data_IF_744842944530
#
_entry.id   IF_744842944530
#
_cell.length_a   1.000
_cell.length_b   1.000
_cell.length_c   1.000
_cell.angle_alpha   90.00
_cell.angle_beta   90.00
_cell.angle_gamma   90.00
#
_symmetry.space_group_name_H-M   'P 1'
#
loop_
_entity.id
_entity.type
_entity.pdbx_description
1 polymer ?
#
# COMPACT_ATOMS: atom_id res chain seq x y z
N UNK A 1 2.29 5.85 21.95
CA UNK A 1 2.34 5.81 21.01
C UNK A 1 2.23 6.09 19.39
N UNK A 2 1.20 7.02 19.54
CA UNK A 2 0.75 7.28 18.37
C UNK A 2 2.15 8.35 17.83
N UNK A 3 3.12 9.32 18.48
CA UNK A 3 3.89 10.11 18.15
C UNK A 3 5.35 9.01 17.14
N UNK A 4 5.19 7.80 17.55
CA UNK A 4 6.14 7.21 17.15
C UNK A 4 5.94 6.58 15.62
N UNK A 5 4.52 6.17 15.12
CA UNK A 5 3.94 6.01 13.87
C UNK A 5 4.26 7.06 13.23
N UNK A 6 3.86 8.31 13.42
CA UNK A 6 3.92 9.74 13.01
C UNK A 6 5.23 10.09 12.44
N UNK A 7 6.51 9.71 13.65
CA UNK A 7 7.74 10.08 13.14
C UNK A 7 8.23 9.10 12.30
N UNK A 8 8.06 7.77 12.23
CA UNK A 8 8.36 7.27 11.42
C UNK A 8 7.98 7.18 9.91
N UNK A 9 6.63 7.70 9.97
CA UNK A 9 6.29 7.87 8.65
C UNK A 9 6.96 9.44 7.81
N UNK A 10 7.36 10.13 9.02
CA UNK A 10 7.64 11.76 8.44
C UNK A 10 9.51 11.63 8.18
N UNK A 11 10.04 10.43 8.83
CA UNK A 11 11.79 10.76 8.86
C UNK A 11 12.22 9.60 8.08
N UNK A 12 11.33 8.72 7.56
CA UNK A 12 11.74 7.79 7.14
C UNK A 12 11.40 7.52 5.32
N UNK A 13 11.96 7.89 4.82
CA UNK A 13 12.00 8.00 3.26
C UNK A 13 11.54 6.42 2.48
N UNK A 14 11.93 5.36 3.55
CA UNK A 14 12.03 4.37 3.32
C UNK A 14 10.40 3.63 3.31
N UNK A 15 10.33 2.07 2.68
CA UNK A 15 8.84 1.49 2.61
C UNK A 15 8.14 1.31 4.07
N UNK A 16 7.06 2.03 4.30
CA UNK A 16 6.61 1.42 5.74
C UNK A 16 5.41 0.86 5.39
N UNK A 17 4.72 -0.35 5.84
CA UNK A 17 3.68 -1.14 5.87
C UNK A 17 3.03 -1.14 7.31
N UNK A 18 2.03 -0.47 7.42
CA UNK A 18 0.85 -0.71 8.46
C UNK A 18 -0.10 -1.76 8.22
N UNK A 19 -0.24 -2.96 9.20
CA UNK A 19 -0.62 -4.40 8.95
C UNK A 19 -1.81 -4.25 10.37
N UNK A 20 -2.99 -5.15 10.01
CA UNK A 20 -4.07 -5.41 11.08
C UNK A 20 -4.18 -7.13 10.21
N UNK A 21 -3.71 -7.98 11.13
CA UNK A 21 -4.59 -9.59 10.66
C UNK A 21 -5.46 -10.09 11.72
N UNK A 22 -6.85 -10.16 10.94
CA UNK A 22 -7.55 -10.87 11.70
C UNK A 22 -7.64 -12.13 11.75
N UNK A 23 -6.78 -12.88 10.41
CA UNK A 23 -7.28 -14.04 10.56
C UNK A 23 -5.40 -14.44 10.58
N UNK A 24 -5.48 -15.53 11.23
CA UNK A 24 -3.49 -16.17 11.05
C UNK A 24 -3.27 -16.06 9.17
N UNK A 25 -1.73 -15.55 9.06
CA UNK A 25 -1.25 -15.05 7.65
C UNK A 25 -1.44 -16.51 6.88
N UNK A 26 -1.18 -17.55 7.57
CA UNK A 26 -1.16 -18.60 7.02
C UNK A 26 -2.64 -19.43 6.32
N UNK A 27 -3.90 -18.57 6.54
CA UNK A 27 -5.20 -19.03 6.22
C UNK A 27 -5.35 -18.56 4.86
N UNK A 28 -4.68 -17.08 4.37
CA UNK A 28 -4.74 -16.05 3.88
C UNK A 28 -4.83 -16.45 1.92
N UNK A 29 -6.20 -17.02 1.52
CA UNK A 29 -5.80 -17.71 0.47
C UNK A 29 -6.15 -16.81 -0.76
N UNK A 30 -6.01 -15.29 -0.70
CA UNK A 30 -5.68 -14.75 -1.46
C UNK A 30 -5.31 -12.90 -0.84
N UNK A 31 -4.28 -12.40 -1.65
CA UNK A 31 -3.87 -10.99 -1.66
C UNK A 31 -4.73 -10.15 -2.62
N UNK A 32 -5.14 -9.31 -2.23
CA UNK A 32 -6.13 -8.27 -3.17
C UNK A 32 -5.31 -7.20 -3.38
N UNK A 33 -4.54 -6.40 -4.51
CA UNK A 33 -3.54 -5.04 -4.27
C UNK A 33 -4.05 -4.47 -4.61
N UNK A 34 -4.61 -3.20 -4.39
CA UNK A 34 -5.00 -2.42 -4.80
C UNK A 34 -3.98 -1.14 -5.14
N UNK A 35 -3.45 -0.75 -6.15
CA UNK A 35 -2.49 0.65 -6.58
C UNK A 35 -3.07 1.15 -7.71
N UNK A 36 -2.85 2.36 -7.19
CA UNK A 36 -3.45 4.35 -7.78
C UNK A 36 -2.41 4.03 -8.82
N UNK A 37 -3.08 4.74 -9.44
CA UNK A 37 -2.73 5.03 -10.86
C UNK A 37 -1.11 5.72 -11.24
N UNK A 38 -0.32 5.57 -12.01
CA UNK A 38 1.44 6.01 -12.03
C UNK A 38 2.36 5.30 -11.06
N UNK A 39 1.72 4.52 -10.22
CA UNK A 39 2.09 4.04 -9.33
C UNK A 39 4.01 3.18 -10.07
N UNK A 40 3.69 3.02 -11.37
CA UNK A 40 4.93 2.48 -11.79
C UNK A 40 5.86 3.87 -12.23
N UNK A 41 5.98 5.09 -11.56
CA UNK A 41 6.78 5.82 -11.44
C UNK A 41 7.18 6.17 -10.32
N UNK A 42 7.04 5.65 -9.10
CA UNK A 42 7.39 5.36 -8.12
C UNK A 42 8.48 4.74 -7.78
N UNK A 43 9.72 5.09 -6.93
CA UNK A 43 10.95 4.55 -6.70
C UNK A 43 10.92 3.34 -6.23
N UNK A 44 9.79 3.45 -5.20
CA UNK A 44 9.54 2.20 -4.62
C UNK A 44 8.57 0.79 -5.33
N UNK A 45 8.54 1.02 -6.82
CA UNK A 45 7.11 0.13 -7.70
C UNK A 45 7.87 -1.41 -7.75
N UNK A 46 9.44 -1.36 -8.14
CA UNK A 46 9.01 -2.68 -8.20
C UNK A 46 9.45 -3.45 -6.61
N UNK A 47 10.14 -2.72 -5.81
CA UNK A 47 10.19 -3.52 -4.38
C UNK A 47 8.77 -3.69 -4.11
N UNK A 48 7.66 -3.55 -3.85
CA UNK A 48 6.54 -3.62 -3.23
C UNK A 48 5.98 -4.64 -4.11
N UNK A 49 6.23 -4.52 -5.50
CA UNK A 49 5.73 -5.66 -6.55
C UNK A 49 6.35 -7.17 -6.03
N UNK A 50 7.75 -7.12 -5.91
CA UNK A 50 8.66 -8.04 -5.80
C UNK A 50 7.58 -8.68 -4.08
N UNK A 51 7.58 -7.93 -3.19
CA UNK A 51 7.40 -8.44 -2.14
C UNK A 51 6.18 -9.22 -1.55
N UNK A 52 5.02 -8.50 -2.73
CA UNK A 52 3.66 -9.18 -2.64
C UNK A 52 4.02 -10.73 -3.79
N UNK A 53 4.41 -10.66 -4.96
CA UNK A 53 4.59 -11.28 -5.56
C UNK A 53 5.39 -12.86 -4.50
N UNK A 54 6.12 -12.76 -3.74
CA UNK A 54 7.19 -13.45 -3.21
C UNK A 54 6.50 -13.85 -1.91
N UNK A 55 5.54 -12.63 -1.33
CA UNK A 55 4.42 -13.48 -0.04
C UNK A 55 3.50 -13.98 -0.74
N UNK A 56 2.68 -14.20 -2.18
CA UNK A 56 1.84 -14.83 -2.75
C UNK A 56 2.56 -16.55 -2.85
N UNK A 57 3.61 -16.14 -3.49
CA UNK A 57 4.58 -18.02 -3.75
C UNK A 57 4.94 -18.22 -2.66
N UNK A 58 4.81 -17.79 -1.52
CA UNK A 58 5.44 -18.50 0.06
C UNK A 58 3.78 -18.81 0.97
N UNK A 59 3.01 -18.29 0.09
CA UNK A 59 1.54 -19.11 1.16
C UNK A 59 1.14 -19.64 0.28
N UNK A 60 1.10 -19.90 -1.04
CA UNK A 60 0.56 -20.37 -2.38
C UNK A 60 -0.88 -20.01 -2.52
N UNK A 61 -0.81 -18.40 -2.34
CA UNK A 61 -2.05 -18.35 -2.14
C UNK A 61 -2.01 -16.98 -3.97
N UNK A 62 -3.07 -16.96 -4.38
CA UNK A 62 -3.19 -15.85 -5.70
C UNK A 62 -3.16 -14.18 -4.74
N UNK A 63 -2.15 -13.56 -6.21
CA UNK A 63 -2.00 -12.17 -5.62
C UNK A 63 -2.99 -11.39 -7.10
N UNK A 64 -4.06 -10.81 -6.70
CA UNK A 64 -4.76 -10.30 -7.58
C UNK A 64 -4.54 -8.55 -7.68
N UNK A 65 -4.42 -7.85 -8.52
CA UNK A 65 -3.64 -6.63 -8.53
C UNK A 65 -4.43 -5.70 -9.37
N UNK A 66 -5.40 -4.65 -8.74
CA UNK A 66 -6.20 -3.73 -9.07
C UNK A 66 -5.85 -2.62 -9.73
N UNK A 67 -5.30 -2.26 -10.43
CA UNK A 67 -5.22 -0.98 -11.34
C UNK A 67 -5.55 -0.21 -12.56
N UNK A 68 -5.08 0.65 -12.51
CA UNK A 68 -5.25 1.56 -14.42
C UNK A 68 -4.98 0.29 -15.31
N UNK A 69 -5.32 1.31 -16.49
CA UNK A 69 -5.01 0.26 -17.47
C UNK A 69 -3.01 0.42 -17.78
N UNK A 70 -2.67 1.70 -17.66
CA UNK A 70 -1.27 2.12 -17.98
C UNK A 70 -0.34 1.44 -17.19
N UNK A 71 -0.68 1.48 -15.64
CA UNK A 71 -0.33 0.51 -14.49
C UNK A 71 -0.18 -0.73 -14.51
N UNK A 72 -1.66 -1.21 -14.79
CA UNK A 72 -1.52 -2.94 -15.03
C UNK A 72 -0.61 -3.50 -16.03
N UNK A 73 -0.41 -2.66 -17.07
CA UNK A 73 0.53 -3.40 -18.25
C UNK A 73 1.79 -3.34 -17.56
N UNK A 74 2.25 -1.95 -17.08
CA UNK A 74 3.83 -2.56 -16.78
C UNK A 74 3.66 -3.50 -15.09
N UNK A 75 2.46 -3.75 -14.35
CA UNK A 75 2.74 -4.68 -13.21
C UNK A 75 2.93 -6.08 -14.22
N UNK A 76 2.13 -6.09 -15.25
CA UNK A 76 2.16 -7.66 -16.13
C UNK A 76 3.28 -7.71 -16.43
N UNK A 77 4.08 -6.82 -16.99
CA UNK A 77 5.58 -6.62 -17.64
C UNK A 77 6.32 -7.55 -16.62
N UNK A 78 6.66 -6.48 -15.44
CA UNK A 78 7.38 -6.86 -14.89
C UNK A 78 6.98 -8.53 -13.60
N UNK A 79 5.87 -8.85 -13.52
CA UNK A 79 5.72 -10.18 -12.99
C UNK A 79 5.67 -11.03 -13.93
N UNK A 80 5.48 -10.99 -15.39
CA UNK A 80 6.11 -11.96 -16.05
C UNK A 80 7.08 -12.05 -16.49
N UNK A 81 8.52 -11.23 -16.24
CA UNK A 81 9.34 -11.13 -16.47
C UNK A 81 10.16 -11.72 -15.21
N UNK A 82 10.42 -11.46 -14.15
CA UNK A 82 10.64 -12.23 -12.28
C UNK A 82 9.96 -12.93 -11.82
N UNK A 83 8.64 -13.22 -11.92
CA UNK A 83 7.53 -14.30 -10.95
C UNK A 83 6.66 -14.82 -11.90
N UNK A 84 7.30 -15.18 -13.01
CA UNK A 84 6.15 -15.83 -13.66
C UNK A 84 5.11 -17.49 -13.45
N UNK A 85 5.76 -17.72 -11.99
CA UNK A 85 5.57 -18.77 -11.51
C UNK A 85 4.83 -18.55 -10.32
N UNK A 86 4.10 -17.24 -10.26
CA UNK A 86 3.24 -16.57 -8.54
C UNK A 86 2.10 -16.38 -9.85
N UNK A 87 0.76 -17.40 -8.88
CA UNK A 87 -0.37 -16.96 -9.52
C UNK A 87 -1.00 -15.55 -9.41
N UNK A 88 -0.84 -14.84 -10.16
CA UNK A 88 -1.34 -13.40 -10.56
C UNK A 88 -2.83 -13.14 -11.19
N UNK A 89 -3.29 -12.03 -11.01
CA UNK A 89 -4.80 -12.16 -11.64
C UNK A 89 -4.71 -10.25 -11.92
N UNK A 90 -5.15 -9.98 -12.79
CA UNK A 90 -5.20 -8.43 -12.84
C UNK A 90 -6.50 -8.00 -13.46
N UNK A 91 -6.83 -6.76 -12.59
CA UNK A 91 -8.10 -6.00 -12.67
C UNK A 91 -8.04 -4.77 -12.94
N UNK A 92 -8.99 -3.96 -13.55
CA UNK A 92 -9.06 -2.63 -13.73
C UNK A 92 -9.69 -1.99 -12.60
N UNK A 93 -8.98 -0.64 -11.95
CA UNK A 93 -9.44 0.23 -10.92
C UNK A 93 -8.92 1.14 -11.34
N UNK A 94 -10.01 2.41 -11.95
CA UNK A 94 -9.62 3.88 -12.50
C UNK A 94 -10.08 4.51 -11.02
N UNK A 95 -11.41 4.76 -10.84
CA UNK A 95 -11.27 5.17 -9.56
C UNK A 95 -11.06 4.79 -8.44
N UNK A 96 -10.40 5.90 -7.47
CA UNK A 96 -10.10 5.33 -6.68
C UNK A 96 -11.00 5.96 -5.04
N UNK A 97 -11.74 6.70 -5.43
CA UNK A 97 -12.55 7.74 -4.45
C UNK A 97 -13.66 6.51 -3.97
N UNK A 98 -13.85 5.32 -4.36
CA UNK A 98 -14.88 4.59 -3.95
C UNK A 98 -14.51 3.04 -4.02
N UNK A 99 -13.16 2.79 -2.71
CA UNK A 99 -12.69 1.51 -2.53
C UNK A 99 -14.01 0.67 -2.29
N UNK A 100 -15.36 0.92 -2.07
CA UNK A 100 -16.59 0.04 -2.10
C UNK A 100 -16.60 -0.86 -3.26
N UNK A 101 -16.02 -0.38 -4.62
CA UNK A 101 -16.26 -2.00 -5.44
C UNK A 101 -15.17 -3.06 -4.77
N UNK A 102 -13.83 -2.53 -4.26
CA UNK A 102 -13.45 -4.11 -3.78
C UNK A 102 -13.70 -4.52 -2.79
N UNK A 103 -15.25 -3.89 -2.00
CA UNK A 103 -15.46 -4.95 -0.88
C UNK A 103 -16.47 -5.86 -1.68
N UNK A 104 -16.73 -6.28 -2.85
CA UNK A 104 -17.37 -7.29 -3.25
C UNK A 104 -16.71 -8.26 -3.76
N UNK A 105 -14.85 -8.00 -3.70
CA UNK A 105 -13.87 -8.65 -3.94
C UNK A 105 -13.29 -9.20 -2.76
N UNK A 106 -12.92 -8.77 -1.85
CA UNK A 106 -12.31 -8.90 -0.08
C UNK A 106 -13.34 -9.79 0.41
N UNK A 107 -12.58 -10.84 0.65
CA UNK A 107 -13.42 -12.02 1.76
C UNK A 107 -12.65 -11.98 3.45
N UNK A 108 -13.45 -12.36 4.06
CA UNK A 108 -12.31 -12.04 5.59
C UNK A 108 -11.52 -13.43 5.54
N UNK A 109 -11.31 -14.35 4.22
CA UNK A 109 -10.29 -14.94 4.61
C UNK A 109 -9.34 -14.06 3.13
N UNK A 110 -9.26 -13.19 2.71
CA UNK A 110 -8.09 -12.44 1.73
C UNK A 110 -7.42 -11.36 2.71
N UNK A 111 -6.40 -10.78 2.07
CA UNK A 111 -5.43 -9.73 2.46
C UNK A 111 -5.56 -8.60 1.36
N UNK A 112 -6.11 -7.83 2.08
CA UNK A 112 -6.12 -6.03 1.33
C UNK A 112 -5.17 -5.17 1.82
N UNK A 113 -4.29 -5.33 0.28
CA UNK A 113 -2.75 -4.20 0.44
C UNK A 113 -3.57 -3.01 -0.02
N UNK A 114 -3.43 -1.96 0.29
CA UNK A 114 -3.57 -0.67 -0.43
C UNK A 114 -2.26 0.34 -0.30
N UNK A 115 -1.76 0.16 -1.45
CA UNK A 115 -0.52 0.98 -1.83
C UNK A 115 -1.05 2.50 -1.96
N UNK A 116 -0.31 3.61 -1.11
CA UNK A 116 -0.62 4.57 -0.44
C UNK A 116 0.68 5.67 -0.13
N UNK A 117 0.40 6.01 -1.79
CA UNK A 117 1.76 7.27 -1.93
C UNK A 117 1.73 8.46 -1.06
N UNK A 118 2.47 8.79 -1.14
CA UNK A 118 2.37 10.39 0.21
C UNK A 118 2.51 11.26 -0.57
N UNK A 119 1.40 12.84 0.30
CA UNK A 119 1.82 13.43 -0.64
C UNK A 119 3.06 14.34 -1.37
N UNK A 120 3.02 14.63 -2.50
CA UNK A 120 3.76 15.31 -3.08
C UNK A 120 4.50 14.52 -3.75
N UNK A 121 3.96 13.30 -3.96
CA UNK A 121 4.67 12.01 -4.45
C UNK A 121 3.84 11.75 -6.03
N UNK A 122 4.10 11.01 -7.09
CA UNK A 122 3.54 11.44 -8.28
C UNK A 122 2.51 10.70 -8.77
N UNK A 123 2.57 9.48 -7.63
CA UNK A 123 0.56 8.50 -8.13
C UNK A 123 -0.14 8.95 -6.34
N UNK A 124 0.31 10.03 -5.77
CA UNK A 124 -0.44 10.60 -4.65
C UNK A 124 -2.10 10.90 -5.49
N UNK A 125 -2.74 10.45 -4.92
CA UNK A 125 -4.23 10.70 -5.13
C UNK A 125 -5.09 11.48 -3.67
N UNK A 126 -6.37 12.49 -3.83
CA UNK A 126 -6.58 13.06 -2.89
C UNK A 126 -7.59 12.16 -2.18
N UNK A 127 -8.24 10.92 -2.82
CA UNK A 127 -8.97 10.30 -1.81
C UNK A 127 -8.09 9.26 -1.00
N UNK A 128 -7.13 9.44 -0.95
CA UNK A 128 -5.96 8.77 0.31
C UNK A 128 -6.21 9.59 1.68
N UNK A 129 -7.04 11.08 1.95
CA UNK A 129 -6.95 11.36 3.07
C UNK A 129 -8.54 10.90 3.57
N UNK A 130 -9.45 10.29 2.45
CA UNK A 130 -10.49 9.84 3.43
C UNK A 130 -10.67 7.92 3.68
N UNK A 131 -9.43 7.52 2.64
CA UNK A 131 -8.56 5.84 2.92
C UNK A 131 -9.33 5.22 4.57
N UNK A 132 -8.34 6.42 5.57
CA UNK A 132 -9.00 5.87 7.32
C UNK A 132 -10.65 5.37 7.16
N UNK A 133 -11.66 6.45 6.87
CA UNK A 133 -12.74 6.11 7.01
C UNK A 133 -13.30 5.00 6.30
N UNK A 134 -13.08 4.92 4.70
CA UNK A 134 -13.75 3.90 4.37
C UNK A 134 -12.65 2.58 4.66
N UNK A 135 -12.08 2.25 5.27
CA UNK A 135 -11.02 1.42 5.64
C UNK A 135 -11.70 0.90 7.03
N UNK A 136 -11.90 2.23 7.64
CA UNK A 136 -13.07 1.64 9.10
C UNK A 136 -14.25 1.25 8.76
N UNK A 137 -15.10 1.83 7.80
CA UNK A 137 -16.40 1.26 7.06
C UNK A 137 -16.71 0.38 6.81
N UNK A 138 -15.63 -0.01 5.69
CA UNK A 138 -15.96 -1.56 4.92
C UNK A 138 -14.91 -2.28 4.90
N UNK A 139 -13.81 -2.12 5.78
CA UNK A 139 -12.50 -3.31 5.52
C UNK A 139 -12.50 -3.76 7.21
N UNK A 140 -13.05 -3.18 7.80
CA UNK A 140 -13.02 -3.74 9.25
C UNK A 140 -13.25 -4.85 10.12
N UNK A 141 -13.59 -5.71 9.09
CA UNK A 141 -13.54 -7.46 9.48
C UNK A 141 -12.72 -7.76 8.44
N UNK A 142 -11.94 -7.06 7.71
CA UNK A 142 -11.07 -7.74 7.01
C UNK A 142 -9.39 -7.69 7.02
N UNK A 143 -8.32 -8.95 6.78
CA UNK A 143 -7.18 -8.56 7.08
C UNK A 143 -6.78 -7.63 5.94
N UNK A 144 -5.47 -6.39 6.33
CA UNK A 144 -5.39 -4.73 6.01
C UNK A 144 -3.93 -4.71 6.16
N UNK A 145 -3.37 -4.55 4.84
CA UNK A 145 -1.75 -3.79 4.50
C UNK A 145 -2.35 -2.85 4.30
N UNK A 146 -1.84 -1.20 4.75
CA UNK A 146 -1.30 -0.13 3.97
C UNK A 146 -0.16 0.26 4.26
N UNK A 147 0.47 0.55 2.89
CA UNK A 147 1.67 0.33 2.22
C UNK A 147 2.15 1.90 1.93
N UNK A 148 3.14 2.24 2.12
CA UNK A 148 3.65 3.67 1.85
C UNK A 148 4.79 3.14 1.05
N UNK A 149 5.09 3.20 0.22
CA UNK A 149 6.28 2.86 -0.90
C UNK A 149 7.67 3.93 -0.05
N UNK A 150 8.78 3.42 -1.15
CA UNK A 150 9.81 4.62 -0.74
C UNK A 150 10.05 5.45 -1.87
N UNK A 151 10.19 6.83 -1.38
CA UNK A 151 10.60 7.73 -2.05
C UNK A 151 11.89 7.72 -2.16
N UNK A 152 13.14 7.24 -1.89
CA UNK A 152 14.10 7.51 -2.42
C UNK A 152 14.64 6.33 -3.14
N UNK A 153 14.33 5.54 -3.15
CA UNK A 153 14.59 4.17 -3.79
C UNK A 153 16.06 3.55 -3.06
N UNK A 154 16.67 2.68 -3.74
CA UNK A 154 18.23 2.03 -2.92
C UNK A 154 18.83 3.36 -2.90
N UNK A 155 19.50 3.43 -1.74
CA UNK A 155 20.53 4.51 -1.12
C UNK A 155 22.03 4.04 -2.05
N UNK A 156 22.22 5.11 -2.89
CA UNK A 156 22.98 4.95 -3.41
C UNK A 156 23.95 6.23 -2.50
N UNK A 157 25.05 5.61 -2.20
CA UNK A 157 26.00 6.13 -0.80
C UNK A 157 26.37 7.25 -1.44
N UNK A 158 25.41 8.22 -1.07
CA UNK A 158 25.31 10.10 -1.54
C UNK A 158 24.92 10.33 -0.24
N UNK A 159 25.45 11.19 1.08
CA UNK A 159 25.47 11.80 1.80
C UNK A 159 25.26 13.15 1.16
N UNK A 160 23.87 13.58 0.40
CA UNK A 160 23.27 14.89 0.58
C UNK A 160 23.22 16.23 1.37
N UNK A 161 24.15 16.64 1.94
CA UNK A 161 23.44 18.03 3.46
C UNK A 161 23.20 18.75 2.50
N UNK A 162 22.03 18.85 1.64
CA UNK A 162 21.00 20.07 2.17
C UNK A 162 19.63 19.44 1.22
N UNK A 163 18.51 19.77 1.99
CA UNK A 163 16.91 19.53 2.09
C UNK A 163 16.59 21.06 2.54
N UNK A 164 16.33 22.14 2.21
CA UNK A 164 15.39 23.30 3.23
C UNK A 164 14.31 23.70 3.02
N UNK A 165 13.63 22.54 2.53
CA UNK A 165 11.92 22.68 2.74
C UNK A 165 11.32 21.91 3.96
N UNK A 166 11.60 22.56 4.72
CA UNK A 166 10.68 21.94 6.04
C UNK A 166 9.12 22.85 6.32
N UNK A 167 8.44 22.15 7.18
CA UNK A 167 7.30 22.62 7.66
C UNK A 167 6.51 23.02 6.66
N UNK A 168 5.46 22.05 6.15
CA UNK A 168 3.68 22.02 6.00
C UNK A 168 3.07 20.53 5.81
N UNK A 169 4.07 19.20 5.80
CA UNK A 169 3.26 18.04 5.74
C UNK A 169 2.97 17.72 7.01
N UNK A 170 3.45 18.14 8.03
CA UNK A 170 3.55 17.58 9.17
C UNK A 170 2.29 17.41 10.29
N UNK A 171 0.89 18.28 10.06
CA UNK A 171 -0.51 18.08 10.48
C UNK A 171 -0.85 16.63 9.44
N UNK A 172 -0.68 16.44 8.35
CA UNK A 172 -1.57 15.38 7.84
C UNK A 172 -1.17 14.22 7.99
N UNK A 173 -0.36 13.43 8.63
CA UNK A 173 0.44 12.84 9.10
C UNK A 173 -0.11 12.30 10.67
N UNK A 174 -0.05 13.39 11.32
CA UNK A 174 -0.92 13.11 12.46
C UNK A 174 -2.23 12.97 12.52
N UNK A 175 -3.20 13.15 11.52
CA UNK A 175 -4.76 12.65 11.22
C UNK A 175 -4.33 10.75 11.12
N UNK A 176 -3.64 10.55 9.84
CA UNK A 176 -3.24 8.97 9.99
C UNK A 176 -2.51 8.25 11.21
N UNK A 177 -1.84 8.97 11.94
CA UNK A 177 -1.19 8.35 12.94
C UNK A 177 -2.32 8.52 14.24
N UNK A 178 -2.88 9.04 14.53
CA UNK A 178 -4.27 9.60 15.32
C UNK A 178 -5.27 8.21 14.89
N UNK A 179 -5.10 7.71 13.75
CA UNK A 179 -6.33 7.24 12.76
C UNK A 179 -5.72 5.65 13.41
N UNK A 180 -4.48 5.64 12.90
CA UNK A 180 -3.69 4.11 13.77
C UNK A 180 -4.17 3.59 14.74
N UNK A 181 -4.11 4.91 15.93
CA UNK A 181 -3.66 4.66 17.01
C UNK A 181 -4.97 4.10 17.66
N UNK A 182 -6.32 4.59 16.69
CA UNK A 182 -7.51 4.29 17.27
C UNK A 182 -7.84 2.69 16.70
N UNK A 183 -7.58 2.33 15.33
CA UNK A 183 -7.66 1.52 14.60
C UNK A 183 -7.15 0.15 15.47
N UNK A 184 -6.13 0.16 15.91
CA UNK A 184 -5.25 -0.58 16.67
C UNK A 184 -5.70 -1.04 18.24
N UNK A 185 -6.39 0.06 18.35
CA UNK A 185 -7.16 0.35 20.00
C UNK A 185 -8.34 -0.35 19.81
N UNK A 186 -9.02 -0.54 19.07
CA UNK A 186 -10.13 -1.36 18.71
C UNK A 186 -10.18 -2.39 18.42
N UNK A 187 -9.92 -3.09 19.82
CA UNK A 187 -10.07 -4.43 20.47
C UNK A 187 -11.44 -5.05 21.63
#
# INVERSE_FOLDING_TARGET
FGMLTENLLKGLHREVMVSKFLMPINTIRRVIVAVPPKAEYEAGFLKWVEHFCRLGSTLGCRVHFYANEETTAHLQGLVKAKYGQTLTDFSRLDDWGDLLILTGQVNFDHLLVIISARRGSISYDSSFEKLPAQISKYFANNSLIVLYPDQLGEPQDAVSFSNPRGNNESQHYEKVGKWFYKWFKKN
#
